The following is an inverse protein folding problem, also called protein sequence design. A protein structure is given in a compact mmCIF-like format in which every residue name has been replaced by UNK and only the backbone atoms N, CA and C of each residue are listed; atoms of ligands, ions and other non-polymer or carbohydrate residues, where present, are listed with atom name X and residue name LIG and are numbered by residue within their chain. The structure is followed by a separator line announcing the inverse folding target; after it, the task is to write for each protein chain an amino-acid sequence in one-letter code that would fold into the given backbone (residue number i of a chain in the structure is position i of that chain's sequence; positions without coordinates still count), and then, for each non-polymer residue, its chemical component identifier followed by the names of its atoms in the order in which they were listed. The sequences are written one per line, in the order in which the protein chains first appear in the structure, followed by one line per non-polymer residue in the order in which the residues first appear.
data_IF_120025316311
#
_entry.id   IF_120025316311
#
_cell.length_a   1.000
_cell.length_b   1.000
_cell.length_c   1.000
_cell.angle_alpha   90.00
_cell.angle_beta   90.00
_cell.angle_gamma   90.00
#
_symmetry.space_group_name_H-M   'P 1'
#
loop_
_entity.id
_entity.type
_entity.pdbx_description
1 polymer ?
#
# COMPACT_ATOMS: atom_id res chain seq x y z
N UNK A 1 20.34 4.66 11.62
CA UNK A 1 20.66 3.89 10.72
C UNK A 1 20.72 4.08 9.53
N UNK A 2 21.24 3.77 8.99
CA UNK A 2 21.82 4.10 7.45
C UNK A 2 20.86 3.25 6.39
N UNK A 3 20.07 3.68 5.54
CA UNK A 3 18.82 3.28 4.44
C UNK A 3 19.75 1.93 4.07
N UNK A 4 19.14 0.79 4.13
CA UNK A 4 19.94 -0.26 3.75
C UNK A 4 18.94 -1.19 2.52
N UNK A 5 19.83 -1.54 1.73
CA UNK A 5 19.20 -1.88 0.04
C UNK A 5 17.45 -2.44 0.36
N UNK A 6 17.79 -3.18 1.40
CA UNK A 6 16.32 -3.39 1.23
C UNK A 6 15.23 -2.68 2.01
N UNK A 7 15.66 -1.57 2.74
CA UNK A 7 14.95 -1.18 4.18
C UNK A 7 13.69 -0.47 2.98
N UNK A 8 13.15 -0.78 1.57
CA UNK A 8 12.18 -0.35 1.07
C UNK A 8 11.41 -1.28 0.81
N UNK A 9 11.88 -2.66 0.69
CA UNK A 9 11.34 -3.62 0.42
C UNK A 9 10.53 -4.52 1.50
N UNK A 10 11.51 -4.18 2.68
CA UNK A 10 10.76 -4.64 4.42
C UNK A 10 9.71 -3.79 4.70
N UNK A 11 9.39 -2.31 4.10
CA UNK A 11 8.56 -1.72 4.75
C UNK A 11 7.27 -1.76 4.01
N UNK A 12 7.49 -2.27 2.29
CA UNK A 12 6.60 -2.40 1.43
C UNK A 12 5.57 -3.86 1.69
N UNK A 13 6.64 -5.35 2.27
CA UNK A 13 5.88 -6.38 3.21
C UNK A 13 5.49 -6.19 4.35
N UNK A 14 5.92 -5.19 5.79
CA UNK A 14 5.46 -4.67 6.39
C UNK A 14 4.70 -4.08 6.50
N UNK A 15 4.19 -3.30 5.51
CA UNK A 15 2.94 -2.49 5.15
C UNK A 15 1.82 -3.51 4.83
N UNK A 16 2.25 -4.59 3.79
CA UNK A 16 1.33 -5.52 3.29
C UNK A 16 0.74 -6.63 4.67
N UNK A 17 1.65 -6.88 5.09
CA UNK A 17 1.43 -7.78 6.84
C UNK A 17 0.36 -7.25 7.45
N UNK A 18 0.37 -5.89 7.63
CA UNK A 18 -0.48 -4.87 8.29
C UNK A 18 -1.52 -4.82 7.79
N UNK A 19 -1.89 -4.69 6.28
CA UNK A 19 -3.31 -4.46 5.87
C UNK A 19 -4.05 -5.66 5.77
N UNK A 20 -3.05 -7.35 5.45
CA UNK A 20 -3.96 -8.62 5.63
C UNK A 20 -4.17 -8.62 6.80
N UNK A 21 -3.65 -8.78 7.99
CA UNK A 21 -3.92 -8.75 9.09
C UNK A 21 -5.17 -7.73 9.58
N UNK A 22 -5.40 -6.83 9.18
CA UNK A 22 -6.47 -5.63 9.75
C UNK A 22 -7.43 -6.03 8.64
N UNK A 23 -7.47 -6.97 7.34
CA UNK A 23 -8.55 -7.34 6.59
C UNK A 23 -9.42 -8.90 7.15
N UNK A 24 -8.33 -9.35 7.79
CA UNK A 24 -8.91 -10.93 8.13
C UNK A 24 -9.22 -10.54 9.64
N UNK A 25 -8.93 -9.80 9.93
CA UNK A 25 -9.97 -9.04 11.79
C UNK A 25 -11.28 -8.91 10.71
N UNK A 26 -11.00 -7.92 10.41
CA UNK A 26 -12.79 -6.93 10.00
C UNK A 26 -13.61 -8.11 9.42
N UNK A 27 -13.14 -9.52 8.61
CA UNK A 27 -13.74 -10.43 7.45
C UNK A 27 -13.90 -11.38 9.06
N UNK A 28 -13.46 -11.63 10.01
CA UNK A 28 -13.73 -12.26 11.46
C UNK A 28 -14.75 -11.74 11.99
N UNK A 29 -15.20 -10.30 11.89
CA UNK A 29 -15.80 -9.67 12.54
C UNK A 29 -17.30 -9.34 11.52
N UNK A 30 -17.48 -9.05 11.13
CA UNK A 30 -18.28 -8.94 9.70
C UNK A 30 -18.29 -9.50 8.92
N UNK A 31 -19.99 -9.87 9.13
CA UNK A 31 -20.32 -11.44 8.16
C UNK A 31 -21.06 -10.95 6.98
N UNK A 32 -20.37 -11.70 5.57
CA UNK A 32 -19.79 -11.06 4.02
C UNK A 32 -18.63 -10.95 3.88
N UNK A 33 -17.82 -10.31 5.07
CA UNK A 33 -16.23 -9.48 4.32
C UNK A 33 -15.45 -10.04 4.31
N UNK A 34 -14.94 -10.48 2.81
CA UNK A 34 -13.68 -11.20 2.29
C UNK A 34 -12.55 -10.62 3.06
N UNK A 35 -12.16 -11.64 3.53
CA UNK A 35 -10.25 -11.36 3.97
C UNK A 35 -9.46 -10.65 3.28
N UNK A 36 -8.28 -11.17 3.30
CA UNK A 36 -6.88 -10.39 2.44
C UNK A 36 -7.13 -11.64 1.43
N UNK A 37 -6.74 -10.83 -0.02
CA UNK A 37 -6.49 -11.90 -1.03
C UNK A 37 -5.29 -12.80 -0.84
N UNK A 38 -5.45 -13.96 -0.44
CA UNK A 38 -4.62 -15.24 -0.33
C UNK A 38 -4.08 -15.30 -1.25
N UNK A 39 -3.90 -15.58 -2.59
CA UNK A 39 -2.94 -15.80 -3.48
C UNK A 39 -2.30 -14.91 -4.43
N UNK A 40 -2.79 -13.34 -4.24
CA UNK A 40 -2.71 -12.28 -5.44
C UNK A 40 -2.66 -10.73 -4.01
N UNK A 41 -1.65 -11.43 -2.46
CA UNK A 41 -1.36 -10.55 -1.77
C UNK A 41 0.28 -10.67 -1.75
N UNK A 42 0.58 -9.47 -2.70
CA UNK A 42 2.48 -9.19 -2.70
C UNK A 42 2.80 -8.27 -2.91
N UNK A 43 4.08 -7.36 -3.03
CA UNK A 43 4.78 -6.30 -3.44
C UNK A 43 5.12 -6.30 -4.80
N UNK A 44 4.66 -5.27 -5.72
CA UNK A 44 4.98 -5.49 -6.91
C UNK A 44 5.94 -4.31 -7.20
N UNK A 45 6.27 -4.41 -8.42
CA UNK A 45 7.09 -3.59 -8.85
C UNK A 45 6.61 -1.89 -9.70
N UNK A 46 5.15 -2.22 -9.56
CA UNK A 46 5.07 -0.54 -10.22
C UNK A 46 3.38 -1.21 -10.22
N UNK A 47 2.33 -0.28 -10.90
CA UNK A 47 0.65 -0.39 -10.67
C UNK A 47 0.03 -1.91 -11.15
N UNK A 48 0.00 -2.40 -10.35
CA UNK A 48 -1.16 -3.78 -10.74
C UNK A 48 -2.21 -3.94 -11.51
N UNK A 49 -1.71 -4.82 -12.51
CA UNK A 49 -2.77 -5.68 -13.39
C UNK A 49 -3.94 -5.68 -12.70
N UNK A 50 -5.20 -5.06 -13.62
CA UNK A 50 -6.49 -4.81 -13.48
C UNK A 50 -6.76 -6.57 -13.88
N UNK A 51 -6.58 -7.64 -13.65
CA UNK A 51 -6.85 -8.94 -13.80
C UNK A 51 -7.03 -9.94 -12.68
N UNK A 52 -7.52 -10.87 -12.45
CA UNK A 52 -7.98 -12.01 -11.40
C UNK A 52 -8.17 -11.59 -10.24
N UNK A 53 -8.80 -10.45 -10.09
CA UNK A 53 -9.85 -10.16 -8.46
C UNK A 53 -11.09 -11.45 -8.34
N UNK A 54 -11.28 -11.94 -9.69
CA UNK A 54 -12.73 -12.94 -9.77
C UNK A 54 -12.10 -14.13 -8.88
N UNK A 55 -10.69 -14.35 -9.19
CA UNK A 55 -9.89 -15.97 -9.03
C UNK A 55 -9.78 -15.92 -7.36
N UNK A 56 -10.79 -16.57 -6.85
CA UNK A 56 -9.84 -17.83 -5.12
C UNK A 56 -9.28 -18.67 -5.85
N UNK A 57 -7.85 -18.57 -6.00
CA UNK A 57 -7.02 -19.64 -5.93
C UNK A 57 -6.78 -21.07 -5.25
N UNK A 58 -8.30 -20.74 -4.34
CA UNK A 58 -8.28 -22.10 -3.40
C UNK A 58 -9.77 -21.66 -2.83
N UNK A 59 -10.73 -23.34 -3.30
CA UNK A 59 -12.47 -23.00 -2.85
C UNK A 59 -12.81 -22.82 -1.34
N UNK A 60 -11.77 -22.11 -0.46
CA UNK A 60 -11.87 -21.94 0.92
C UNK A 60 -11.55 -20.56 1.17
N UNK A 61 -11.28 -19.37 0.34
CA UNK A 61 -10.55 -18.02 0.73
C UNK A 61 -10.58 -17.05 -0.26
N UNK A 62 -10.73 -15.80 0.28
CA UNK A 62 -11.13 -14.48 -0.31
C UNK A 62 -10.31 -14.28 -1.41
N UNK A 63 -11.41 -14.27 -2.84
CA UNK A 63 -11.03 -13.64 -4.12
C UNK A 63 -10.66 -12.07 -4.28
N UNK A 64 -9.64 -11.60 -4.80
CA UNK A 64 -9.28 -10.51 -4.62
C UNK A 64 -7.75 -10.30 -5.03
N UNK A 65 -7.23 -8.82 -5.46
CA UNK A 65 -6.02 -8.48 -5.32
C UNK A 65 -4.92 -7.53 -4.71
N UNK A 66 -4.55 -7.82 -3.69
CA UNK A 66 -4.01 -6.84 -2.67
C UNK A 66 -2.37 -6.29 -3.42
N UNK A 67 -2.08 -5.31 -3.58
CA UNK A 67 -0.80 -5.03 -4.23
C UNK A 67 -0.11 -3.76 -2.89
N UNK A 68 1.39 -3.71 -2.81
CA UNK A 68 1.71 -3.01 -2.61
C UNK A 68 3.12 -2.44 -3.29
N UNK A 69 3.12 -1.05 -4.27
CA UNK A 69 4.15 -0.91 -4.71
C UNK A 69 4.91 0.69 -4.54
N UNK A 70 5.76 0.61 -4.96
CA UNK A 70 6.76 2.21 -4.83
C UNK A 70 5.94 3.29 -6.07
N UNK A 71 5.98 4.36 -5.61
CA UNK A 71 5.40 5.29 -6.47
C UNK A 71 6.73 6.11 -6.29
N UNK A 72 7.33 6.49 -4.99
CA UNK A 72 8.64 7.10 -5.86
C UNK A 72 8.91 6.95 -4.38
N UNK A 73 10.75 7.53 -4.81
CA UNK A 73 11.33 7.81 -3.52
C UNK A 73 12.17 9.11 -4.21
N UNK A 74 12.48 9.89 -2.72
CA UNK A 74 12.68 11.10 -2.74
C UNK A 74 13.48 12.10 -1.35
N UNK A 75 14.19 12.59 -1.54
CA UNK A 75 15.14 13.08 -0.44
C UNK A 75 13.66 14.22 0.42
N UNK A 76 13.87 14.25 1.49
CA UNK A 76 13.41 15.14 2.66
C UNK A 76 14.02 15.93 3.24
N UNK A 77 13.38 16.47 4.43
CA UNK A 77 13.94 17.04 5.01
C UNK A 77 13.51 17.47 6.76
N UNK A 78 13.82 18.59 7.38
CA UNK A 78 12.97 18.87 8.71
C UNK A 78 11.02 19.34 8.39
N UNK A 79 11.42 19.57 7.03
CA UNK A 79 9.64 19.47 6.63
C UNK A 79 8.99 18.42 5.76
N UNK A 80 9.05 17.46 6.59
CA UNK A 80 8.76 15.87 5.94
C UNK A 80 7.08 15.71 6.13
N UNK A 81 6.49 15.96 5.03
CA UNK A 81 6.90 15.06 3.86
C UNK A 81 6.90 15.82 2.48
N UNK A 82 7.61 16.95 2.31
CA UNK A 82 8.20 17.62 1.18
C UNK A 82 9.35 17.59 1.00
N UNK A 83 9.27 17.53 -0.49
CA UNK A 83 10.62 17.15 -1.37
C UNK A 83 11.25 17.89 -0.88
N UNK A 84 12.50 17.58 -0.74
CA UNK A 84 14.10 19.07 -0.50
C UNK A 84 14.39 18.61 -2.15
N UNK A 85 14.83 19.83 -2.22
CA UNK A 85 15.05 20.35 -3.52
C UNK A 85 16.32 21.26 -3.32
N UNK A 86 16.74 21.38 -2.18
CA UNK A 86 18.91 22.00 -2.06
C UNK A 86 19.37 20.89 -3.01
N UNK A 87 20.34 21.99 -3.73
CA UNK A 87 21.42 21.17 -4.68
C UNK A 87 22.18 20.00 -4.19
N UNK A 88 22.19 18.66 -3.82
CA UNK A 88 23.60 18.19 -3.60
C UNK A 88 24.84 18.37 -4.09
N UNK A 89 25.69 17.96 -3.26
CA UNK A 89 27.29 18.37 -3.78
C UNK A 89 27.85 19.78 -3.31
N UNK A 90 26.84 20.89 -3.78
CA UNK A 90 27.41 22.50 -3.79
C UNK A 90 28.79 22.63 -2.51
N UNK A 91 28.22 21.59 -1.84
CA UNK A 91 29.36 22.59 -0.11
C UNK A 91 30.40 21.05 0.25
N UNK A 92 30.26 19.88 -0.34
CA UNK A 92 30.41 18.55 -0.29
C UNK A 92 29.11 17.48 -0.49
N UNK A 93 29.05 16.45 -0.29
CA UNK A 93 28.03 15.50 -0.57
C UNK A 93 27.27 14.70 0.96
N UNK A 94 26.70 15.76 1.23
CA UNK A 94 26.19 15.68 2.80
C UNK A 94 24.82 15.15 2.47
N UNK A 95 24.64 13.74 3.14
CA UNK A 95 23.46 12.96 2.55
C UNK A 95 21.86 14.15 2.90
N UNK A 96 20.85 13.69 2.37
CA UNK A 96 19.61 14.04 3.43
C UNK A 96 19.38 12.99 4.71
N UNK A 97 19.02 14.17 5.47
CA UNK A 97 18.74 13.98 6.83
C UNK A 97 17.49 12.69 6.79
N UNK A 98 16.62 13.17 5.65
CA UNK A 98 15.38 12.55 5.77
C UNK A 98 15.02 11.68 3.95
N UNK A 99 14.85 9.99 3.97
CA UNK A 99 14.29 9.92 2.57
C UNK A 99 12.84 9.66 2.45
N UNK A 100 12.10 10.05 2.06
CA UNK A 100 10.32 9.53 1.64
C UNK A 100 10.53 8.59 1.11
N UNK A 101 9.96 7.72 1.38
CA UNK A 101 9.06 6.84 0.35
C UNK A 101 7.91 6.98 0.30
N UNK A 102 6.78 6.56 -0.98
CA UNK A 102 5.89 7.08 -1.07
C UNK A 102 5.21 5.76 -1.77
N UNK A 103 4.64 5.26 -0.64
CA UNK A 103 4.02 3.44 -1.21
C UNK A 103 2.81 3.64 -1.76
N UNK A 104 2.50 3.19 -2.60
CA UNK A 104 0.83 3.13 -2.99
C UNK A 104 0.03 1.10 -2.61
N UNK A 105 -0.80 1.53 -1.81
CA UNK A 105 -1.50 0.08 -1.17
C UNK A 105 -2.65 0.07 -2.44
N UNK A 106 -3.07 -0.90 -3.17
CA UNK A 106 -4.27 -1.25 -4.33
C UNK A 106 -4.66 -2.34 -3.52
N UNK A 107 -6.11 -2.57 -3.04
CA UNK A 107 -6.80 -3.60 -3.18
C UNK A 107 -7.96 -3.32 -3.77
N UNK A 108 -7.83 -4.58 -4.71
CA UNK A 108 -8.88 -4.66 -5.79
C UNK A 108 -10.25 -5.94 -5.28
N UNK A 109 -11.16 -6.07 -5.79
CA UNK A 109 -12.32 -7.09 -5.64
C UNK A 109 -13.17 -7.02 -6.83
N UNK A 110 -14.01 -7.89 -6.76
CA UNK A 110 -14.71 -7.94 -7.96
C UNK A 110 -15.61 -7.08 -8.18
N UNK A 111 -16.54 -6.49 -9.50
CA UNK A 111 -17.33 -6.08 -9.61
C UNK A 111 -18.20 -6.74 -10.30
N UNK A 112 -18.98 -6.46 -9.85
CA UNK A 112 -20.82 -6.81 -10.32
C UNK A 112 -20.67 -6.38 -11.96
N UNK A 113 -20.95 -7.92 -12.45
CA UNK A 113 -21.02 -7.84 -14.08
C UNK A 113 -22.10 -8.08 -14.80
N UNK A 114 -21.86 -7.02 -16.20
CA UNK A 114 -23.49 -7.99 -17.11
C UNK A 114 -23.89 -9.37 -17.01
N UNK A 115 -24.61 -9.93 -16.99
CA UNK A 115 -24.93 -11.31 -17.37
C UNK A 115 -24.48 -11.96 -18.46
N UNK A 116 -24.96 -13.33 -19.00
CA UNK A 116 -24.52 -13.52 -20.17
C UNK A 116 -25.54 -13.21 -21.19
N UNK A 117 -26.70 -12.74 -20.58
CA UNK A 117 -27.34 -12.14 -21.58
C UNK A 117 -27.60 -10.84 -22.47
N UNK A 118 -26.24 -10.05 -21.36
CA UNK A 118 -26.17 -9.09 -21.56
C UNK A 118 -26.69 -8.12 -20.70
N UNK A 119 -27.69 -8.63 -19.56
CA UNK A 119 -28.27 -7.34 -18.68
C UNK A 119 -27.25 -7.30 -17.36
N UNK A 120 -27.47 -5.57 -17.43
CA UNK A 120 -27.14 -4.84 -16.54
C UNK A 120 -26.94 -5.47 -14.73
N UNK A 121 -26.16 -5.36 -14.48
CA UNK A 121 -26.02 -5.59 -12.66
C UNK A 121 -27.32 -5.22 -11.77
N UNK A 122 -27.79 -6.20 -10.77
CA UNK A 122 -28.93 -5.56 -10.35
C UNK A 122 -28.27 -4.82 -8.86
N UNK A 123 -28.84 -3.31 -8.66
CA UNK A 123 -28.95 -2.46 -7.46
C UNK A 123 -28.70 -3.33 -6.96
N UNK A 124 -29.39 -3.94 -6.21
CA UNK A 124 -28.67 -5.32 -4.63
C UNK A 124 -27.48 -5.81 -4.84
N UNK A 125 -26.75 -6.12 -6.18
CA UNK A 125 -25.97 -6.37 -6.02
C UNK A 125 -24.47 -5.68 -5.55
N UNK A 126 -24.99 -4.36 -7.10
CA UNK A 126 -24.09 -3.51 -6.28
C UNK A 126 -23.72 -2.49 -5.11
N UNK A 127 -24.89 -2.76 -4.51
CA UNK A 127 -25.07 -2.01 -3.36
C UNK A 127 -24.13 -3.00 -2.62
N UNK A 128 -24.35 -4.51 -2.32
CA UNK A 128 -22.96 -5.08 -1.85
C UNK A 128 -22.12 -5.21 -1.36
N UNK A 129 -21.33 -4.94 -3.42
CA UNK A 129 -20.01 -4.71 -3.34
C UNK A 129 -19.77 -3.16 -3.04
N UNK A 130 -20.57 -2.12 -3.12
CA UNK A 130 -20.10 -1.66 -2.29
C UNK A 130 -19.91 -1.52 -0.82
N UNK A 131 -20.69 -1.96 0.11
CA UNK A 131 -20.62 -2.02 1.33
C UNK A 131 -19.33 -3.19 2.00
N UNK A 132 -18.98 -3.77 0.77
CA UNK A 132 -17.41 -4.15 0.56
C UNK A 132 -16.50 -3.63 0.70
N UNK A 133 -16.49 -2.54 -0.29
CA UNK A 133 -15.15 -1.86 -0.74
C UNK A 133 -15.68 -0.60 0.05
N UNK A 134 -16.76 -0.12 1.17
CA UNK A 134 -16.52 0.92 2.35
C UNK A 134 -15.76 0.25 3.85
N UNK A 135 -15.90 -0.70 3.43
CA UNK A 135 -15.39 -1.64 4.53
C UNK A 135 -13.85 -1.91 4.81
N UNK A 136 -13.59 -2.04 3.08
CA UNK A 136 -12.30 -2.63 3.34
C UNK A 136 -11.49 -1.16 3.06
N UNK A 137 -12.12 0.16 3.11
CA UNK A 137 -11.67 1.22 2.97
C UNK A 137 -11.29 1.99 3.72
N UNK A 138 -11.70 1.85 4.71
CA UNK A 138 -12.01 1.73 6.37
C UNK A 138 -10.71 1.35 6.45
N UNK A 139 -11.27 0.43 6.91
CA UNK A 139 -10.14 -0.98 7.68
C UNK A 139 -8.68 -0.98 6.78
N UNK A 140 -8.26 -0.58 5.82
CA UNK A 140 -7.07 -0.19 5.34
C UNK A 140 -6.35 1.14 5.70
N UNK A 141 -7.09 2.20 5.96
CA UNK A 141 -6.68 3.30 6.19
C UNK A 141 -6.43 3.21 7.75
N UNK A 142 -7.30 2.39 8.77
CA UNK A 142 -7.00 1.96 10.02
C UNK A 142 -5.72 0.97 10.17
N UNK A 143 -5.79 0.24 9.47
CA UNK A 143 -4.49 -0.79 9.80
C UNK A 143 -3.23 0.14 9.05
N UNK A 144 -2.87 0.78 8.25
CA UNK A 144 -1.60 2.07 8.40
C UNK A 144 -1.61 2.70 9.30
N UNK A 145 -2.62 3.43 10.44
CA UNK A 145 -2.40 4.01 10.99
C UNK A 145 -2.54 3.65 12.20
N UNK A 146 -2.91 2.23 12.97
CA UNK A 146 -2.94 1.55 13.77
C UNK A 146 -1.31 0.88 13.79
N UNK A 147 -0.59 -0.06 12.79
CA UNK A 147 0.06 -0.85 12.64
C UNK A 147 1.29 -0.08 12.33
N UNK A 148 1.32 0.35 11.43
CA UNK A 148 2.59 1.10 10.87
C UNK A 148 3.10 1.94 11.62
N UNK A 149 3.19 2.55 12.74
CA UNK A 149 3.97 3.56 13.70
C UNK A 149 4.93 1.72 14.64
N UNK A 150 3.62 0.79 14.55
CA UNK A 150 4.46 -0.21 15.24
C UNK A 150 5.32 -0.95 14.52
N UNK A 151 5.86 -0.85 13.17
CA UNK A 151 6.66 -2.06 12.17
C UNK A 151 7.87 -1.24 12.51
N UNK A 152 8.08 0.07 12.97
CA UNK A 152 9.51 0.89 13.15
C UNK A 152 10.41 0.05 14.21
N UNK A 153 11.55 -0.41 14.52
CA UNK A 153 12.14 -1.15 15.39
C UNK A 153 12.56 0.05 16.18
N UNK A 154 12.21 0.67 16.40
CA UNK A 154 12.89 2.12 17.61
C UNK A 154 11.53 2.82 18.13
N UNK A 155 11.53 3.54 19.69
CA UNK A 155 10.94 4.17 20.71
C UNK A 155 9.93 4.75 20.25
N UNK A 156 10.78 5.50 19.17
CA UNK A 156 9.44 6.91 18.68
C UNK A 156 8.58 6.13 17.36
N UNK A 157 9.06 4.90 16.92
CA UNK A 157 7.79 4.27 16.14
C UNK A 157 8.04 4.98 14.34
N UNK A 158 7.45 4.35 13.48
CA UNK A 158 8.04 5.09 12.14
C UNK A 158 7.23 6.83 12.11
N UNK A 159 8.04 7.62 11.44
CA UNK A 159 6.97 8.44 11.02
C UNK A 159 6.50 8.50 9.65
N UNK A 160 5.24 9.25 9.21
CA UNK A 160 4.43 8.61 8.27
C UNK A 160 3.34 9.62 8.21
N UNK A 161 3.21 10.19 6.94
CA UNK A 161 1.94 11.15 6.58
C UNK A 161 0.83 10.29 5.46
N UNK A 162 -0.63 10.18 5.81
CA UNK A 162 -1.69 9.31 5.13
C UNK A 162 -1.75 10.06 3.81
N UNK A 163 -1.63 9.77 2.30
CA UNK A 163 -1.85 10.88 1.75
C UNK A 163 -3.39 10.33 1.27
N UNK A 164 -4.19 10.71 0.53
CA UNK A 164 -5.48 10.34 -0.34
C UNK A 164 -6.00 8.94 -0.43
N UNK A 165 -7.19 8.91 -0.13
CA UNK A 165 -7.56 7.65 -0.36
C UNK A 165 -8.66 7.62 -1.49
N UNK A 166 -8.46 6.94 -2.34
CA UNK A 166 -9.33 6.84 -3.85
C UNK A 166 -10.32 5.37 -4.17
N UNK A 167 -11.51 5.80 -4.47
CA UNK A 167 -12.06 4.49 -5.58
C UNK A 167 -11.37 4.65 -6.42
N UNK A 168 -11.26 3.18 -7.51
CA UNK A 168 -10.38 2.91 -8.44
C UNK A 168 -11.41 2.12 -9.30
N UNK A 169 -11.72 2.04 -10.55
CA UNK A 169 -12.14 1.01 -10.94
C UNK A 169 -13.71 1.92 -11.53
N UNK A 170 -14.68 0.69 -12.26
CA UNK A 170 -14.37 -0.56 -12.66
C UNK A 170 -13.37 -0.19 -13.90
N UNK A 171 -12.66 -1.50 -13.84
CA UNK A 171 -11.90 -1.56 -15.14
C UNK A 171 -11.68 -3.57 -15.00
N UNK A 172 -11.66 -4.03 -16.33
CA UNK A 172 -11.57 -5.37 -16.42
C UNK A 172 -11.98 -6.56 -15.22
N UNK A 173 -13.91 -5.62 -14.82
CA UNK A 173 -14.30 -6.61 -13.90
C UNK A 173 -13.72 -6.37 -12.34
N UNK A 174 -12.69 -5.46 -12.05
CA UNK A 174 -12.55 -5.25 -10.93
C UNK A 174 -12.81 -3.66 -10.64
N UNK A 175 -13.16 -3.76 -9.14
CA UNK A 175 -13.20 -2.18 -8.38
C UNK A 175 -12.20 -2.35 -7.25
N UNK A 176 -12.02 -1.32 -6.66
CA UNK A 176 -10.91 -1.23 -5.84
C UNK A 176 -10.70 0.31 -4.91
N UNK A 177 -9.53 -0.11 -3.87
CA UNK A 177 -9.14 1.25 -3.61
C UNK A 177 -7.55 1.60 -3.75
N UNK A 178 -7.04 2.52 -3.90
CA UNK A 178 -5.82 3.09 -3.89
C UNK A 178 -5.74 4.06 -2.48
N UNK A 179 -4.68 3.45 -1.74
CA UNK A 179 -4.14 4.40 -0.22
C UNK A 179 -2.63 4.72 -0.99
N UNK A 180 -2.62 5.68 -0.17
CA UNK A 180 -1.01 6.65 -0.46
C UNK A 180 -0.84 6.47 0.98
N UNK A 181 0.38 5.92 1.06
CA UNK A 181 1.24 6.62 2.44
C UNK A 181 2.93 6.80 2.11
N UNK A 182 2.75 8.35 2.66
CA UNK A 182 4.22 8.61 2.53
C UNK A 182 5.25 8.12 4.16
N UNK A 183 6.18 7.43 3.89
CA UNK A 183 7.00 7.10 5.20
C UNK A 183 8.52 7.79 5.21
N UNK A 184 8.70 7.93 6.38
CA UNK A 184 9.98 8.73 6.65
C UNK A 184 11.38 7.44 6.82
N UNK A 185 11.80 7.24 6.12
CA UNK A 185 13.10 6.27 6.31
C UNK A 185 14.43 7.46 6.75
N UNK A 186 15.21 6.35 7.50
CA UNK A 186 16.45 7.42 7.38
C UNK A 186 17.42 7.80 6.01
N UNK A 187 18.54 8.98 6.28
CA UNK A 187 19.03 8.65 5.34
C UNK A 187 19.93 8.35 4.81
N UNK A 188 20.85 8.37 3.51
CA UNK A 188 21.92 7.32 3.07
C UNK A 188 22.50 6.91 4.09
N UNK A 189 23.49 5.36 3.68
CA UNK A 189 24.42 4.91 4.42
C UNK A 189 25.38 5.86 4.58
N UNK A 190 26.93 5.48 5.12
CA UNK A 190 28.23 5.72 4.48
C UNK A 190 28.39 5.84 3.26
N UNK A 191 28.87 6.38 2.32
CA UNK A 191 29.36 5.94 1.03
C UNK A 191 30.92 4.97 1.25
N UNK A 192 30.52 4.39 0.12
CA UNK A 192 31.55 3.12 0.18
C UNK A 192 33.21 4.24 -0.10
N UNK A 193 33.74 3.71 0.86
CA UNK A 193 34.73 4.16 0.83
C UNK A 193 35.88 4.43 -0.50
N UNK A 194 35.62 5.98 -1.18
CA UNK A 194 36.03 6.15 -2.41
C UNK A 194 37.37 6.84 -1.37
N UNK A 195 38.65 6.53 -1.64
CA UNK A 195 40.08 7.46 -1.25
C UNK A 195 39.82 8.55 -1.42
N UNK A 196 39.94 9.72 -0.06
CA UNK A 196 40.29 10.85 0.14
C UNK A 196 41.34 11.21 -1.07
N UNK A 197 41.31 12.17 -2.24
CA UNK A 197 42.28 12.91 -2.81
C UNK A 197 42.29 13.91 -2.78
#
# INVERSE_FOLDING_TARGET
MALTPFAVHDLAEAVLGCVCAALDQAAAEIDGQPGCPDCRACVVPGAPAWDGCDDPCSDQRAGGQLTVNIARLYPSGINFPAENRDVQGARGCIPPPVTAVELVITLLRCAPMPDETGCPPRCTDLNAAARILHVDAVTVYNALLCCLPATGGGRRGRRFVLGTQRTVGPEGGCVGIEQRVTVALPGCSKCPDGEVS
#
